data_IF_816323804083
#
_entry.id   IF_816323804083
#
_cell.length_a   1.000
_cell.length_b   1.000
_cell.length_c   1.000
_cell.angle_alpha   90.00
_cell.angle_beta   90.00
_cell.angle_gamma   90.00
#
_symmetry.space_group_name_H-M   'P 1'
#
loop_
_entity.id
_entity.type
_entity.pdbx_description
1 polymer ?
#
# COMPACT_ATOMS: atom_id res chain seq x y z
N UNK A 1 -8.16 9.09 14.62
CA UNK A 1 -8.02 10.70 13.87
C UNK A 1 -7.45 10.55 12.49
N UNK A 2 -8.05 11.32 11.69
CA UNK A 2 -8.24 11.35 10.33
C UNK A 2 -6.56 11.86 9.79
N UNK A 3 -6.37 11.16 8.74
CA UNK A 3 -5.37 11.93 8.09
C UNK A 3 -5.64 13.42 7.52
N UNK A 4 -4.51 13.89 7.44
CA UNK A 4 -4.76 15.48 7.09
C UNK A 4 -3.92 15.25 5.38
N UNK A 5 -2.77 14.26 5.14
CA UNK A 5 -2.57 13.88 3.88
C UNK A 5 -1.86 13.04 4.32
N UNK A 6 -1.01 12.52 2.29
CA UNK A 6 -0.43 11.26 2.15
C UNK A 6 0.69 11.83 1.24
N UNK A 7 1.75 11.72 1.70
CA UNK A 7 2.96 12.05 0.94
C UNK A 7 3.61 10.45 0.45
N UNK A 8 4.06 10.36 -1.14
CA UNK A 8 4.72 9.15 -1.62
C UNK A 8 5.51 9.21 -2.21
N UNK A 9 6.85 8.33 -2.02
CA UNK A 9 7.91 8.28 -3.07
C UNK A 9 7.98 8.07 -4.42
N UNK A 10 8.77 9.13 -5.35
CA UNK A 10 8.68 8.79 -6.65
C UNK A 10 8.81 7.24 -7.03
N UNK A 11 9.78 6.24 -6.40
CA UNK A 11 9.79 4.99 -6.27
C UNK A 11 8.57 4.12 -6.34
N UNK A 12 7.51 4.21 -5.08
CA UNK A 12 6.49 3.90 -5.10
C UNK A 12 5.41 4.48 -5.36
N UNK A 13 5.21 5.38 -6.00
CA UNK A 13 4.28 5.67 -7.21
C UNK A 13 4.55 5.50 -8.63
N UNK A 14 6.16 4.73 -9.12
CA UNK A 14 6.10 3.88 -10.01
C UNK A 14 6.10 2.41 -9.98
N UNK A 15 6.12 2.08 -8.86
CA UNK A 15 5.84 0.82 -8.53
C UNK A 15 4.15 0.75 -8.39
N UNK A 16 3.75 1.55 -7.67
CA UNK A 16 2.15 1.22 -8.07
C UNK A 16 1.80 1.34 -9.89
N UNK A 17 2.08 2.44 -10.43
CA UNK A 17 1.60 2.80 -11.55
C UNK A 17 2.33 1.02 -12.60
N UNK A 18 3.06 1.34 -12.56
CA UNK A 18 3.78 -0.68 -12.97
C UNK A 18 2.93 -1.43 -13.01
N UNK A 19 2.67 -1.68 -11.60
CA UNK A 19 1.54 -2.72 -10.96
C UNK A 19 0.07 -2.97 -11.82
N UNK A 20 -0.38 -1.34 -11.42
CA UNK A 20 -1.65 -1.08 -12.04
C UNK A 20 -1.60 -1.57 -13.42
N UNK A 21 -0.73 -1.12 -14.84
CA UNK A 21 -0.74 -1.76 -16.19
C UNK A 21 -0.01 -3.14 -16.04
N UNK A 22 0.12 -4.14 -15.49
CA UNK A 22 0.51 -5.33 -15.58
C UNK A 22 -0.94 -6.07 -16.37
N UNK A 23 -1.97 -5.15 -15.94
CA UNK A 23 -3.13 -6.45 -16.58
C UNK A 23 -4.31 -5.49 -16.79
N UNK A 24 -5.53 -5.72 -18.18
CA UNK A 24 -6.29 -4.73 -18.27
C UNK A 24 -7.72 -5.53 -17.30
N UNK A 25 -7.80 -6.66 -17.33
CA UNK A 25 -8.40 -8.06 -17.48
C UNK A 25 -9.41 -8.80 -15.46
N UNK A 26 -8.16 -7.74 -14.85
CA UNK A 26 -8.31 -8.03 -13.67
C UNK A 26 -8.30 -6.54 -12.77
N UNK A 27 -8.46 -6.75 -11.55
CA UNK A 27 -8.13 -5.54 -10.41
C UNK A 27 -6.99 -6.39 -9.86
N UNK A 28 -6.48 -5.52 -9.54
CA UNK A 28 -4.82 -5.76 -8.84
C UNK A 28 -4.81 -4.87 -7.41
N UNK A 29 -3.79 -5.68 -6.74
CA UNK A 29 -3.78 -5.20 -5.36
C UNK A 29 -2.66 -5.03 -4.91
N UNK A 30 -2.59 -4.59 -3.85
CA UNK A 30 -1.07 -3.84 -3.29
C UNK A 30 -1.34 -3.77 -1.79
N UNK A 31 -0.44 -3.65 -0.98
CA UNK A 31 -0.21 -3.21 0.51
C UNK A 31 0.97 -2.51 0.51
N UNK A 32 0.68 -0.77 1.16
CA UNK A 32 1.77 0.03 0.62
C UNK A 32 2.34 0.04 2.39
N UNK A 33 3.23 0.40 2.50
CA UNK A 33 4.55 0.45 3.70
C UNK A 33 4.91 2.14 4.03
N UNK A 34 4.77 2.38 5.05
CA UNK A 34 5.08 3.46 5.16
C UNK A 34 4.45 3.95 6.83
N UNK A 35 5.00 5.23 7.37
CA UNK A 35 5.22 5.83 8.55
C UNK A 35 4.06 6.76 8.56
N UNK A 36 3.56 7.53 9.82
CA UNK A 36 2.72 8.19 10.31
C UNK A 36 3.62 9.36 11.07
N UNK A 37 3.52 10.09 10.24
CA UNK A 37 4.61 11.30 10.77
C UNK A 37 3.30 12.44 11.60
N UNK A 38 3.39 12.79 12.65
CA UNK A 38 2.40 13.88 13.45
C UNK A 38 3.45 15.26 13.62
N UNK A 39 2.83 15.99 12.85
CA UNK A 39 3.85 17.37 13.29
C UNK A 39 3.08 18.71 14.41
N UNK A 40 3.35 18.80 14.44
CA UNK A 40 3.67 20.35 15.85
C UNK A 40 2.05 21.28 15.62
N UNK A 41 1.66 21.43 14.43
CA UNK A 41 0.65 22.06 13.97
C UNK A 41 -0.74 21.07 14.19
N UNK A 42 -0.92 19.80 14.82
CA UNK A 42 -1.71 18.64 14.72
C UNK A 42 -1.96 18.11 13.17
N UNK A 43 -1.09 18.36 12.61
CA UNK A 43 -1.23 17.55 11.01
C UNK A 43 -0.66 16.23 11.00
N UNK A 44 -1.25 15.31 10.42
CA UNK A 44 -1.18 13.73 10.09
C UNK A 44 -0.99 12.96 9.06
N UNK A 45 0.40 12.84 8.35
CA UNK A 45 0.58 12.91 7.17
C UNK A 45 1.35 11.42 7.31
N UNK A 46 0.85 10.45 6.62
CA UNK A 46 1.25 9.35 6.21
C UNK A 46 2.47 9.44 5.20
N UNK A 47 3.31 9.24 5.47
CA UNK A 47 4.94 9.07 4.59
C UNK A 47 5.32 7.85 4.09
N UNK A 48 4.72 7.25 2.76
CA UNK A 48 4.79 6.23 1.84
C UNK A 48 6.04 6.10 1.53
N UNK A 49 6.87 4.70 1.55
CA UNK A 49 8.43 5.13 1.66
C UNK A 49 8.40 3.26 0.40
N UNK A 50 7.07 2.59 0.93
CA UNK A 50 7.53 1.02 0.06
C UNK A 50 5.81 0.50 -0.64
N UNK A 51 6.11 -0.07 -1.65
CA UNK A 51 4.83 -0.82 -2.16
C UNK A 51 5.12 -2.17 -2.22
N UNK A 52 4.33 -2.82 -1.94
CA UNK A 52 4.26 -4.73 -2.00
C UNK A 52 2.67 -5.19 -2.35
N UNK A 53 3.35 -5.18 -3.90
CA UNK A 53 2.46 -6.17 -4.83
C UNK A 53 1.78 -7.66 -3.78
N UNK A 54 0.32 -6.94 -4.29
CA UNK A 54 -0.26 -8.59 -3.29
C UNK A 54 -0.66 -9.65 -4.33
N UNK A 55 -0.77 -10.87 -4.35
CA UNK A 55 -1.54 -11.53 -5.10
C UNK A 55 -2.93 -11.70 -4.81
N UNK A 56 -4.31 -11.78 -5.91
CA UNK A 56 -5.58 -12.04 -4.95
C UNK A 56 -5.43 -13.09 -4.86
N UNK A 57 -6.57 -13.00 -3.31
CA UNK A 57 -7.20 -14.64 -2.91
C UNK A 57 -8.28 -15.03 -3.53
N UNK A 58 -9.32 -13.58 -3.73
CA UNK A 58 -10.42 -14.33 -4.21
C UNK A 58 -10.86 -13.15 -5.60
N UNK A 59 -10.73 -13.62 -6.90
CA UNK A 59 -10.31 -13.34 -8.40
C UNK A 59 -12.10 -12.43 -8.67
N UNK A 60 -13.03 -12.43 -7.74
CA UNK A 60 -14.39 -12.19 -8.28
C UNK A 60 -14.82 -10.70 -8.32
N UNK A 61 -15.06 -9.98 -9.20
CA UNK A 61 -15.39 -9.06 -9.36
C UNK A 61 -15.76 -7.76 -8.20
N UNK A 62 -14.83 -6.81 -7.98
CA UNK A 62 -15.25 -5.47 -6.99
C UNK A 62 -14.66 -6.61 -5.45
N UNK A 63 -14.31 -7.55 -5.53
CA UNK A 63 -14.08 -8.17 -4.67
C UNK A 63 -12.41 -8.41 -3.98
N UNK A 64 -11.79 -6.92 -3.69
CA UNK A 64 -10.42 -7.37 -3.25
C UNK A 64 -10.34 -6.97 -1.64
N UNK A 65 -9.83 -8.11 -1.46
CA UNK A 65 -9.56 -8.23 0.50
C UNK A 65 -7.91 -8.77 0.87
N UNK A 66 -7.64 -8.20 1.30
CA UNK A 66 -6.30 -8.88 2.13
C UNK A 66 -6.59 -10.24 2.94
N UNK A 67 -5.60 -10.93 3.08
CA UNK A 67 -6.01 -12.37 3.99
C UNK A 67 -5.03 -12.11 5.04
N UNK A 68 -5.39 -12.63 6.23
CA UNK A 68 -4.42 -12.20 7.83
C UNK A 68 -2.94 -12.66 7.13
N UNK A 69 -2.37 -13.47 6.33
CA UNK A 69 -1.55 -14.23 6.03
C UNK A 69 -0.21 -12.82 5.54
N UNK A 70 -0.65 -12.26 4.20
CA UNK A 70 -0.82 -11.41 3.76
C UNK A 70 -0.44 -10.04 4.65
N UNK A 71 -0.98 -10.20 5.34
CA UNK A 71 -0.79 -8.80 6.07
C UNK A 71 0.31 -9.57 7.24
N UNK A 72 0.80 -10.47 7.63
CA UNK A 72 1.38 -10.80 8.47
C UNK A 72 2.84 -10.95 7.41
N UNK A 73 3.11 -11.41 6.74
CA UNK A 73 3.88 -10.92 5.30
C UNK A 73 4.52 -9.57 5.30
N UNK A 74 3.38 -8.95 4.94
CA UNK A 74 3.85 -7.42 4.56
C UNK A 74 4.76 -6.96 5.96
N UNK A 75 4.24 -6.98 7.16
CA UNK A 75 4.51 -6.90 8.38
C UNK A 75 5.54 -6.98 8.61
N UNK A 76 6.05 -8.34 8.42
CA UNK A 76 7.15 -8.68 8.24
C UNK A 76 8.47 -8.01 6.88
N UNK A 77 8.17 -7.36 6.17
CA UNK A 77 8.78 -7.14 5.21
C UNK A 77 9.40 -5.33 5.74
N UNK A 78 7.81 -4.89 6.25
CA UNK A 78 8.31 -3.57 7.10
C UNK A 78 9.20 -3.17 7.86
N UNK A 79 9.15 -4.51 9.00
CA UNK A 79 9.99 -4.34 9.95
C UNK A 79 11.34 -4.47 9.49
N UNK A 80 11.71 -5.04 8.29
CA UNK A 80 13.58 -5.64 7.98
C UNK A 80 14.14 -4.07 6.79
N UNK A 81 12.53 -2.90 5.97
CA UNK A 81 13.39 -1.92 5.38
C UNK A 81 13.53 -0.58 6.02
#
# INVERSE_FOLDING_TARGET
>A
MSLTGVRMTQEVWLACLGHALTTEKEEIMGLLLGDIHHADDGSVTALIWGASPQVRSDRRKDRVETNPEQLAAASAQAEIS
#
